data_IF_586685991798
#
_entry.id   IF_586685991798
#
_cell.length_a   1.000
_cell.length_b   1.000
_cell.length_c   1.000
_cell.angle_alpha   90.00
_cell.angle_beta   90.00
_cell.angle_gamma   90.00
#
_symmetry.space_group_name_H-M   'P 1'
#
loop_
_entity.id
_entity.type
_entity.pdbx_description
1 polymer ?
#
# COMPACT_ATOMS: atom_id res chain seq x y z
N UNK A 1 -6.58 21.19 19.31
CA UNK A 1 -4.94 21.09 19.52
C UNK A 1 -4.97 19.93 18.22
N UNK A 2 -5.80 18.84 17.93
CA UNK A 2 -5.90 18.45 16.95
C UNK A 2 -6.20 19.04 15.53
N UNK A 3 -6.98 19.72 15.58
CA UNK A 3 -7.50 20.61 14.45
C UNK A 3 -5.75 21.66 14.27
N UNK A 4 -4.86 22.09 15.20
CA UNK A 4 -4.02 22.78 15.17
C UNK A 4 -2.97 21.76 14.02
N UNK A 5 -2.49 20.66 14.98
CA UNK A 5 -1.95 19.65 13.97
C UNK A 5 -2.12 19.11 12.65
N UNK A 6 -3.53 19.02 12.41
CA UNK A 6 -4.34 18.70 11.16
C UNK A 6 -4.08 19.94 10.30
N UNK A 7 -4.32 21.40 10.68
CA UNK A 7 -4.03 22.64 9.68
C UNK A 7 -2.17 22.90 9.63
N UNK A 8 -1.37 21.86 10.03
CA UNK A 8 0.16 22.59 9.94
C UNK A 8 0.72 21.31 9.55
N UNK A 9 0.21 20.20 9.27
CA UNK A 9 0.96 19.09 8.53
C UNK A 9 0.70 19.17 6.98
N UNK A 10 1.65 18.44 6.46
CA UNK A 10 1.48 18.30 4.69
C UNK A 10 0.88 16.32 4.78
N UNK A 11 0.43 16.62 3.53
CA UNK A 11 -0.13 15.03 2.93
C UNK A 11 -0.05 14.25 3.73
N UNK A 12 1.57 14.15 3.62
CA UNK A 12 2.20 12.76 4.03
C UNK A 12 2.57 13.07 5.11
N UNK A 13 2.38 13.86 5.90
CA UNK A 13 2.63 13.74 7.35
C UNK A 13 0.96 12.94 8.28
N UNK A 14 -0.08 13.92 7.25
CA UNK A 14 -1.08 13.17 7.79
C UNK A 14 -1.50 11.81 7.64
N UNK A 15 -1.08 11.56 6.76
CA UNK A 15 -1.44 10.30 6.23
C UNK A 15 -0.56 9.04 7.05
N UNK A 16 0.74 9.64 7.65
CA UNK A 16 1.39 8.54 8.90
C UNK A 16 1.07 8.66 9.87
N UNK A 17 0.46 10.01 10.34
CA UNK A 17 -0.91 10.15 11.79
C UNK A 17 -2.18 8.73 11.17
N UNK A 18 -2.55 8.86 10.24
CA UNK A 18 -3.75 7.78 9.78
C UNK A 18 -2.99 6.40 9.94
N UNK A 19 -1.94 5.91 9.68
CA UNK A 19 -1.43 4.92 9.50
C UNK A 19 -1.25 4.18 10.84
N UNK A 20 -0.78 5.38 11.83
CA UNK A 20 -0.85 5.08 13.73
C UNK A 20 -1.84 4.59 14.45
N UNK A 21 -2.58 5.53 13.53
CA UNK A 21 -3.91 5.52 14.20
C UNK A 21 -4.37 4.30 14.36
N UNK A 22 -4.62 3.60 12.86
CA UNK A 22 -4.76 2.30 12.72
C UNK A 22 -4.16 1.35 13.10
N UNK A 23 -2.87 1.06 13.18
CA UNK A 23 -1.78 0.56 13.98
C UNK A 23 -2.37 0.68 15.63
N UNK A 24 -2.65 1.49 16.16
CA UNK A 24 -2.48 1.64 17.76
C UNK A 24 -3.81 1.10 18.23
N UNK A 25 -5.20 0.66 17.17
CA UNK A 25 -6.52 -0.26 17.55
C UNK A 25 -6.15 -1.44 17.32
N UNK A 26 -4.73 -2.14 16.69
CA UNK A 26 -4.58 -3.09 17.46
C UNK A 26 -5.55 -4.86 16.46
N UNK A 27 -5.86 -4.12 15.83
CA UNK A 27 -7.03 -4.70 14.70
C UNK A 27 -6.05 -6.45 13.96
N UNK A 28 -6.73 -7.12 13.89
CA UNK A 28 -6.19 -8.12 13.03
C UNK A 28 -5.68 -8.53 12.28
N UNK A 29 -6.80 -7.05 11.15
CA UNK A 29 -6.87 -6.71 9.65
C UNK A 29 -6.92 -5.25 9.55
N UNK A 30 -6.07 -4.66 8.93
CA UNK A 30 -5.46 -3.33 8.16
C UNK A 30 -5.83 -3.23 7.17
N UNK A 31 -6.97 -2.25 6.51
CA UNK A 31 -6.85 -1.74 5.09
C UNK A 31 -6.46 -0.52 4.77
N UNK A 32 -5.83 -0.27 3.81
CA UNK A 32 -5.43 0.53 3.74
C UNK A 32 -5.59 1.11 1.66
N UNK A 33 -6.21 1.56 1.58
CA UNK A 33 -6.97 2.01 0.19
C UNK A 33 -6.18 3.34 -0.54
N UNK A 34 -5.22 2.93 -1.09
CA UNK A 34 -4.33 3.98 -2.12
C UNK A 34 -3.51 5.12 -1.00
N UNK A 35 -2.93 4.69 -0.02
CA UNK A 35 -2.35 5.70 0.76
C UNK A 35 -1.35 6.50 0.09
N UNK A 36 -0.82 6.00 -0.61
CA UNK A 36 -0.09 6.68 -1.22
C UNK A 36 -0.49 8.33 -2.11
N UNK A 37 -1.83 8.24 -2.08
CA UNK A 37 -2.33 9.13 -2.68
C UNK A 37 -2.57 10.54 -2.47
N UNK A 38 -1.74 11.49 -3.13
CA UNK A 38 -1.91 13.25 -2.89
C UNK A 38 -0.61 13.47 -1.62
N UNK A 39 0.25 12.54 -1.75
CA UNK A 39 1.28 12.51 -1.11
C UNK A 39 2.67 12.72 -2.14
N UNK A 40 3.72 13.39 -2.07
CA UNK A 40 4.90 13.90 -2.53
C UNK A 40 5.60 12.49 -2.68
N UNK A 41 6.75 12.80 -3.39
CA UNK A 41 7.75 11.73 -3.37
C UNK A 41 8.36 11.47 -2.27
N UNK A 42 9.07 12.30 -1.81
CA UNK A 42 9.89 12.32 -0.42
C UNK A 42 8.81 11.80 0.69
N UNK A 43 7.96 12.48 0.96
CA UNK A 43 6.77 11.43 1.91
C UNK A 43 6.58 10.14 1.83
N UNK A 44 6.36 9.68 0.37
CA UNK A 44 6.20 8.70 -0.50
C UNK A 44 6.86 7.44 0.24
N UNK A 45 8.11 8.08 -0.04
CA UNK A 45 9.25 6.89 0.63
C UNK A 45 9.35 6.84 2.16
N UNK A 46 8.78 7.77 2.73
CA UNK A 46 8.53 7.93 4.27
C UNK A 46 7.56 6.66 4.80
N UNK A 47 6.32 6.63 3.74
CA UNK A 47 5.30 5.69 4.26
C UNK A 47 5.95 4.19 3.53
N UNK A 48 6.69 4.00 2.67
CA UNK A 48 7.27 2.57 2.86
C UNK A 48 8.25 2.15 3.39
N UNK A 49 8.97 2.98 4.13
CA UNK A 49 9.85 2.18 5.20
C UNK A 49 8.63 2.33 6.60
N UNK A 50 7.93 2.83 6.39
CA UNK A 50 6.67 2.91 7.76
C UNK A 50 5.84 1.35 7.87
N UNK A 51 5.42 1.32 6.68
CA UNK A 51 4.60 0.08 6.23
C UNK A 51 5.87 -1.63 6.14
N UNK A 52 7.21 -1.37 5.88
CA UNK A 52 8.04 -2.35 6.03
C UNK A 52 8.01 -2.33 7.60
N UNK A 53 8.42 -1.34 8.48
CA UNK A 53 8.59 -1.47 10.27
C UNK A 53 6.92 -2.30 10.54
N UNK A 54 5.90 -1.89 10.26
CA UNK A 54 4.84 -2.60 10.22
C UNK A 54 4.69 -3.92 9.87
N UNK A 55 4.93 -4.04 9.10
CA UNK A 55 5.22 -5.57 8.41
C UNK A 55 5.92 -6.29 9.35
N UNK A 56 7.45 -5.75 9.71
CA UNK A 56 8.14 -6.71 10.74
C UNK A 56 7.78 -6.77 12.20
N UNK A 57 7.08 -5.92 12.18
CA UNK A 57 6.48 -5.83 14.04
C UNK A 57 5.44 -6.38 14.06
N UNK A 58 4.34 -6.85 13.44
CA UNK A 58 3.12 -7.66 13.68
C UNK A 58 3.33 -8.80 13.03
N UNK A 59 2.99 -9.90 14.29
CA UNK A 59 3.09 -11.35 14.15
C UNK A 59 1.46 -12.22 13.59
N UNK A 60 0.38 -11.45 14.62
CA UNK A 60 -0.70 -11.99 14.10
C UNK A 60 -1.54 -11.05 13.84
N UNK A 61 -1.44 -10.10 12.51
CA UNK A 61 -2.17 -9.64 12.02
C UNK A 61 -1.46 -9.63 10.58
N UNK A 62 -2.94 -9.00 9.63
CA UNK A 62 -2.47 -9.00 8.21
C UNK A 62 -2.50 -7.27 7.80
N UNK A 63 -2.02 -7.03 6.90
CA UNK A 63 -2.22 -5.80 6.23
C UNK A 63 -2.87 -6.02 4.78
N UNK A 64 -3.72 -5.05 4.76
CA UNK A 64 -3.82 -5.56 3.18
C UNK A 64 -3.71 -3.42 2.22
N UNK A 65 -2.66 -3.23 1.36
CA UNK A 65 -3.24 -2.57 0.74
C UNK A 65 -3.64 -2.43 -1.09
N UNK A 66 -4.28 -1.59 -1.37
CA UNK A 66 -4.73 -1.03 -2.26
C UNK A 66 -3.74 -0.04 -2.88
N UNK A 67 -3.08 -0.80 -4.05
CA UNK A 67 -2.31 0.19 -4.84
C UNK A 67 -2.03 0.07 -5.97
N UNK A 68 -1.87 0.60 -7.04
CA UNK A 68 -0.66 0.26 -7.90
C UNK A 68 0.69 0.57 -8.17
N UNK A 69 1.18 1.22 -7.04
CA UNK A 69 2.59 1.82 -7.20
C UNK A 69 3.08 0.43 -7.33
N UNK A 70 4.43 0.35 -7.98
CA UNK A 70 5.44 -0.76 -7.88
C UNK A 70 5.71 -1.02 -6.75
N UNK A 71 5.94 0.17 -6.31
CA UNK A 71 7.22 0.42 -4.66
C UNK A 71 6.53 -0.28 -3.54
N UNK A 72 5.26 -0.46 -3.35
CA UNK A 72 4.05 -0.79 -2.43
C UNK A 72 4.28 -2.17 -2.85
N UNK A 73 4.14 -2.65 -4.16
CA UNK A 73 4.23 -4.09 -4.44
C UNK A 73 5.35 -4.89 -4.47
N UNK A 74 6.32 -4.50 -3.97
CA UNK A 74 7.56 -4.81 -3.75
C UNK A 74 7.61 -5.30 -2.27
N UNK A 75 7.07 -4.43 -1.78
CA UNK A 75 7.17 -4.85 -0.17
C UNK A 75 6.33 -5.40 0.31
N UNK A 76 5.64 -6.30 -0.85
CA UNK A 76 4.47 -7.03 -0.32
C UNK A 76 4.64 -8.39 -0.21
N UNK A 77 3.83 -9.30 0.87
CA UNK A 77 4.42 -10.82 0.69
C UNK A 77 3.54 -12.16 -0.07
N UNK A 78 2.60 -10.97 -0.58
CA UNK A 78 1.74 -11.63 -1.47
C UNK A 78 0.62 -10.43 -2.28
N UNK A 79 0.56 -10.48 -3.85
CA UNK A 79 -0.17 -9.84 -4.18
C UNK A 79 -1.17 -10.35 -5.02
N UNK A 80 -2.80 -9.86 -5.10
CA UNK A 80 -3.96 -10.17 -5.42
C UNK A 80 -4.22 -8.97 -6.53
N UNK A 81 -3.97 -9.56 -7.98
CA UNK A 81 -4.37 -8.89 -9.00
C UNK A 81 -6.00 -9.25 -9.64
N UNK A 82 -6.73 -7.59 -9.46
CA UNK A 82 -7.90 -8.36 -9.79
C UNK A 82 -7.96 -7.16 -11.07
N UNK A 83 -9.21 -8.26 -11.94
CA UNK A 83 -9.55 -7.39 -13.10
C UNK A 83 -10.95 -7.96 -13.36
N UNK A 84 -11.80 -7.03 -13.81
CA UNK A 84 -13.03 -7.03 -14.67
C UNK A 84 -13.83 -7.46 -13.21
N UNK A 85 -13.81 -7.43 -11.90
CA UNK A 85 -14.05 -7.41 -10.66
C UNK A 85 -13.81 -9.09 -10.14
N UNK A 86 -12.70 -9.72 -10.46
CA UNK A 86 -12.42 -10.91 -10.74
C UNK A 86 -11.24 -11.26 -10.28
N UNK A 87 -10.56 -12.17 -9.60
CA UNK A 87 -8.98 -12.77 -9.29
C UNK A 87 -8.50 -12.87 -10.32
N UNK A 88 -7.52 -11.76 -11.37
CA UNK A 88 -6.99 -12.76 -12.12
C UNK A 88 -5.65 -13.13 -12.10
N UNK A 89 -5.04 -13.15 -10.98
CA UNK A 89 -3.99 -13.61 -10.47
C UNK A 89 -3.35 -13.69 -8.87
N UNK A 90 -2.99 -14.65 -8.44
CA UNK A 90 -3.08 -14.50 -6.60
C UNK A 90 -1.38 -15.09 -6.72
N UNK A 91 -0.63 -15.10 -5.74
CA UNK A 91 0.51 -15.72 -5.10
C UNK A 91 1.68 -14.46 -4.46
N UNK A 92 2.12 -15.68 -4.28
CA UNK A 92 3.72 -14.76 -4.04
C UNK A 92 4.33 -13.64 -4.80
N UNK A 93 4.18 -12.62 -4.04
CA UNK A 93 5.55 -11.40 -4.67
C UNK A 93 5.91 -12.05 -5.49
N UNK A 94 7.49 -13.09 -5.28
CA UNK A 94 7.95 -13.67 -6.16
C UNK A 94 7.79 -14.19 -7.53
N UNK A 95 6.67 -14.32 -7.54
CA UNK A 95 5.92 -15.15 -8.71
C UNK A 95 5.06 -14.26 -9.35
N UNK A 96 4.36 -13.31 -8.68
CA UNK A 96 3.28 -11.70 -9.49
C UNK A 96 3.97 -11.20 -9.76
N UNK A 97 5.43 -9.99 -9.06
CA UNK A 97 5.40 -8.99 -9.40
C UNK A 97 6.49 -9.01 -10.81
N UNK A 98 7.10 -9.97 -11.30
CA UNK A 98 7.56 -10.31 -12.19
C UNK A 98 7.01 -9.98 -13.33
N UNK A 99 5.50 -11.15 -13.43
CA UNK A 99 4.70 -10.98 -14.74
C UNK A 99 4.42 -9.70 -14.65
N UNK A 100 3.90 -8.76 -13.93
CA UNK A 100 3.67 -7.38 -13.83
C UNK A 100 4.17 -6.57 -14.35
N UNK A 101 5.44 -6.41 -14.33
CA UNK A 101 6.55 -5.80 -15.00
C UNK A 101 7.64 -5.88 -15.57
N UNK A 102 7.67 -7.31 -15.98
CA UNK A 102 8.98 -7.28 -16.76
C UNK A 102 8.11 -7.86 -18.18
N UNK A 103 6.92 -7.69 -18.34
CA UNK A 103 6.42 -7.69 -20.25
C UNK A 103 5.80 -6.37 -20.57
N UNK A 104 5.40 -6.13 -21.63
CA UNK A 104 4.60 -4.69 -22.23
C UNK A 104 3.31 -5.20 -21.44
N UNK A 105 2.78 -6.15 -21.45
CA UNK A 105 1.38 -6.86 -20.97
C UNK A 105 1.22 -6.30 -19.43
N UNK A 106 2.72 -6.54 -18.63
CA UNK A 106 2.24 -6.01 -17.05
C UNK A 106 2.37 -4.48 -17.18
N UNK A 107 2.51 -3.72 -17.96
CA UNK A 107 2.16 -2.34 -17.85
C UNK A 107 0.54 -2.11 -17.53
N UNK A 108 -0.14 -2.99 -19.03
CA UNK A 108 -1.37 -3.17 -18.81
C UNK A 108 -1.62 -3.80 -17.56
N UNK A 109 -1.22 -4.64 -17.04
CA UNK A 109 -2.06 -5.25 -15.83
C UNK A 109 -2.02 -4.03 -14.93
N UNK A 110 -0.99 -3.22 -14.45
CA UNK A 110 -0.53 -2.41 -13.67
C UNK A 110 -1.93 -0.91 -13.70
N UNK A 111 -2.01 -0.90 -15.05
CA UNK A 111 -2.86 -0.17 -15.10
C UNK A 111 -4.61 -0.77 -15.00
N UNK A 112 -4.43 -1.75 -14.81
CA UNK A 112 -5.64 -2.07 -14.46
C UNK A 112 -5.63 -2.14 -13.10
N UNK A 113 -5.08 -2.54 -11.85
CA UNK A 113 -4.65 -2.64 -10.87
C UNK A 113 -5.27 -0.78 -10.59
N UNK A 114 -4.45 0.16 -11.33
CA UNK A 114 -4.45 1.62 -11.12
C UNK A 114 -6.14 1.85 -11.01
N UNK A 115 -6.69 1.32 -11.96
CA UNK A 115 -8.42 1.60 -12.56
C UNK A 115 -9.16 0.97 -11.38
N UNK A 116 -9.02 0.17 -10.41
CA UNK A 116 -9.33 -0.32 -9.07
C UNK A 116 -9.59 0.06 -8.47
#
# INVERSE_FOLDING_TARGET
>A
RFREVNASLYGGELKRIEIATVLARSTRLSVFDEPEAGIDLWSFQNLIQVFEKMRAQIHDSSIMIISHQERILEIADEIVVLRDGRIDASGPREEILPALIGTPSAVEACKILKSK
#
